data_IF_611075028197
#
_entry.id   IF_611075028197
#
_cell.length_a   1.000
_cell.length_b   1.000
_cell.length_c   1.000
_cell.angle_alpha   90.00
_cell.angle_beta   90.00
_cell.angle_gamma   90.00
#
_symmetry.space_group_name_H-M   'P 1'
#
loop_
_entity.id
_entity.type
_entity.pdbx_description
1 polymer ?
#
# COMPACT_ATOMS: atom_id res chain seq x y z
N UNK A 1 -27.72 19.84 47.55
CA UNK A 1 -28.25 18.90 46.75
C UNK A 1 -27.61 17.57 47.38
N UNK A 2 -28.52 16.55 47.39
CA UNK A 2 -27.54 15.20 47.48
C UNK A 2 -27.17 14.47 46.40
N UNK A 3 -25.96 14.21 46.46
CA UNK A 3 -25.28 13.35 45.43
C UNK A 3 -26.76 12.21 44.51
N UNK A 4 -26.79 12.18 43.63
CA UNK A 4 -27.90 11.41 42.98
C UNK A 4 -27.44 9.60 43.11
N UNK A 5 -26.21 9.53 43.42
CA UNK A 5 -25.56 7.85 43.94
C UNK A 5 -26.40 7.83 45.43
N UNK A 6 -26.43 8.35 46.54
CA UNK A 6 -26.78 8.46 47.75
C UNK A 6 -28.02 8.15 47.76
N UNK A 7 -29.05 8.68 46.99
CA UNK A 7 -30.32 8.97 46.78
C UNK A 7 -31.14 7.25 46.12
N UNK A 8 -30.27 6.79 45.23
CA UNK A 8 -30.15 5.26 44.67
C UNK A 8 -29.97 4.28 45.44
N UNK A 9 -28.67 4.41 46.34
CA UNK A 9 -28.45 3.63 47.50
C UNK A 9 -29.59 3.34 48.73
N UNK A 10 -29.82 4.67 48.33
CA UNK A 10 -31.02 4.80 49.73
C UNK A 10 -31.61 3.38 50.33
N UNK A 11 -32.09 2.64 49.47
CA UNK A 11 -32.74 1.61 49.72
C UNK A 11 -32.75 0.47 48.65
N UNK A 12 -32.39 -1.28 49.02
CA UNK A 12 -32.24 -1.83 48.56
C UNK A 12 -33.11 -2.26 47.05
N UNK A 13 -34.17 -1.68 47.33
CA UNK A 13 -35.32 -1.68 45.93
C UNK A 13 -35.40 -0.75 45.10
N UNK A 14 -34.88 0.79 45.54
CA UNK A 14 -33.88 1.90 44.46
C UNK A 14 -32.56 1.12 43.87
N UNK A 15 -31.69 0.35 44.26
CA UNK A 15 -30.67 0.01 44.07
C UNK A 15 -30.84 -1.06 42.87
N UNK A 16 -31.87 -1.70 43.15
CA UNK A 16 -32.14 -3.03 41.96
C UNK A 16 -32.81 -1.69 40.77
N UNK A 17 -33.61 -1.80 41.03
CA UNK A 17 -34.53 -0.43 40.41
C UNK A 17 -33.31 0.21 39.59
N UNK A 18 -32.76 0.80 40.13
CA UNK A 18 -31.43 1.73 38.77
C UNK A 18 -30.27 0.62 38.62
N UNK A 19 -30.04 -0.39 38.91
CA UNK A 19 -29.28 -0.98 38.10
C UNK A 19 -29.79 -2.00 37.07
N UNK A 20 -31.44 -2.23 37.27
CA UNK A 20 -31.85 -2.68 36.18
C UNK A 20 -32.12 -1.47 34.82
N UNK A 21 -32.81 -0.18 35.30
CA UNK A 21 -32.82 0.86 34.78
C UNK A 21 -31.34 1.01 33.98
N UNK A 22 -30.58 1.09 34.78
CA UNK A 22 -28.70 1.59 34.17
C UNK A 22 -28.59 0.72 33.40
N UNK A 23 -28.77 -0.87 33.12
CA UNK A 23 -28.34 -2.22 32.31
C UNK A 23 -29.46 -1.95 31.29
N UNK A 24 -30.79 -1.53 31.11
CA UNK A 24 -31.42 -1.78 30.12
C UNK A 24 -31.16 -0.16 29.56
N UNK A 25 -30.81 0.83 29.97
CA UNK A 25 -30.76 1.96 29.19
C UNK A 25 -28.89 2.16 28.49
N UNK A 26 -28.12 1.13 29.17
CA UNK A 26 -26.95 1.08 28.41
C UNK A 26 -27.19 0.54 27.04
N UNK A 27 -27.71 -1.32 27.41
CA UNK A 27 -28.44 -1.85 26.40
C UNK A 27 -29.26 -1.13 25.28
N UNK A 28 -29.90 -0.34 25.76
CA UNK A 28 -30.96 0.03 24.33
C UNK A 28 -30.12 1.38 24.09
N UNK A 29 -29.14 2.21 24.61
CA UNK A 29 -28.85 3.14 23.62
C UNK A 29 -27.12 2.95 22.93
N UNK A 30 -26.09 1.59 23.38
CA UNK A 30 -25.28 0.97 23.03
C UNK A 30 -25.64 0.55 21.57
N UNK A 31 -26.45 -0.55 21.03
CA UNK A 31 -27.01 -0.63 19.50
C UNK A 31 -27.14 0.84 18.50
N UNK A 32 -28.00 1.82 18.99
CA UNK A 32 -28.09 2.60 18.36
C UNK A 32 -26.65 3.44 17.95
N UNK A 33 -26.09 4.00 18.90
CA UNK A 33 -24.75 4.60 19.00
C UNK A 33 -23.72 4.02 17.91
N UNK A 34 -23.75 2.48 18.17
CA UNK A 34 -22.70 1.82 17.33
C UNK A 34 -23.43 1.56 15.63
N UNK A 35 -24.66 1.89 15.52
CA UNK A 35 -25.14 2.01 14.26
C UNK A 35 -24.86 2.89 13.39
N UNK A 36 -25.28 4.33 14.38
CA UNK A 36 -24.93 5.98 14.27
C UNK A 36 -23.32 5.84 13.41
N UNK A 37 -22.48 5.43 14.49
CA UNK A 37 -21.13 5.65 14.36
C UNK A 37 -20.36 4.79 12.97
N UNK A 38 -21.33 3.78 12.37
CA UNK A 38 -21.02 2.81 11.57
C UNK A 38 -21.32 3.43 10.39
N UNK A 39 -22.85 4.09 10.24
CA UNK A 39 -23.76 3.93 9.01
C UNK A 39 -24.12 5.37 8.65
N UNK A 40 -24.13 6.49 9.62
CA UNK A 40 -24.04 7.86 9.54
C UNK A 40 -23.29 8.84 9.86
N UNK A 41 -22.27 8.39 10.79
CA UNK A 41 -21.46 9.19 11.26
C UNK A 41 -20.59 9.87 10.41
N UNK A 42 -19.89 11.34 10.36
CA UNK A 42 -18.97 12.06 9.58
C UNK A 42 -17.91 12.47 10.46
N UNK A 43 -17.93 12.50 11.68
CA UNK A 43 -17.58 13.03 12.31
C UNK A 43 -16.41 12.06 13.12
N UNK A 44 -14.94 11.73 12.96
CA UNK A 44 -13.96 10.86 14.30
C UNK A 44 -14.18 11.51 15.22
N UNK A 45 -14.20 12.87 15.74
CA UNK A 45 -13.97 13.47 17.45
C UNK A 45 -15.62 13.07 17.71
N UNK A 46 -16.65 13.81 16.82
CA UNK A 46 -17.92 13.75 17.52
C UNK A 46 -18.03 11.98 18.23
N UNK A 47 -17.78 10.81 17.25
CA UNK A 47 -17.50 9.69 17.26
C UNK A 47 -16.86 9.04 18.36
N UNK A 48 -15.51 9.55 18.78
CA UNK A 48 -14.87 9.37 19.29
C UNK A 48 -15.42 10.31 21.41
N UNK A 49 -16.46 11.42 21.05
CA UNK A 49 -16.85 12.30 22.33
C UNK A 49 -18.01 11.08 22.53
N UNK A 50 -19.00 10.38 21.66
CA UNK A 50 -19.38 10.29 21.71
C UNK A 50 -19.58 8.20 22.50
N UNK A 51 -18.59 7.84 21.95
CA UNK A 51 -17.91 6.78 22.65
C UNK A 51 -17.31 6.78 23.80
N UNK A 52 -16.75 7.87 24.10
CA UNK A 52 -16.21 8.16 25.65
C UNK A 52 -17.46 8.25 26.69
N UNK A 53 -18.45 9.04 26.27
CA UNK A 53 -19.70 9.48 27.31
C UNK A 53 -20.58 8.14 27.22
N UNK A 54 -19.98 7.09 26.29
CA UNK A 54 -21.07 6.11 26.45
C UNK A 54 -20.12 4.65 27.55
N UNK A 55 -18.93 5.28 27.06
CA UNK A 55 -17.93 4.37 28.74
C UNK A 55 -18.30 4.88 29.65
N UNK A 56 -18.46 6.25 30.09
CA UNK A 56 -18.58 6.95 31.47
C UNK A 56 -19.75 6.01 32.38
N UNK A 57 -21.19 6.28 30.94
CA UNK A 57 -22.23 6.00 31.78
C UNK A 57 -21.75 4.22 31.81
N UNK A 58 -21.23 3.46 30.85
CA UNK A 58 -21.10 1.73 31.59
C UNK A 58 -20.51 2.01 33.13
N UNK A 59 -19.30 2.72 33.57
CA UNK A 59 -18.79 2.87 34.63
C UNK A 59 -19.74 3.35 35.43
N UNK A 60 -20.39 4.15 35.54
CA UNK A 60 -21.48 4.73 36.99
C UNK A 60 -22.57 3.51 36.67
N UNK A 61 -23.23 2.80 35.82
CA UNK A 61 -23.95 1.39 35.73
C UNK A 61 -23.33 0.52 36.60
N UNK A 62 -21.95 0.23 36.00
CA UNK A 62 -21.16 -1.18 36.31
C UNK A 62 -21.14 -0.62 37.79
N UNK A 63 -20.39 0.73 38.59
CA UNK A 63 -20.59 0.90 39.69
C UNK A 63 -21.58 0.76 40.87
N UNK A 64 -22.99 1.23 40.07
CA UNK A 64 -24.28 1.21 41.05
C UNK A 64 -24.85 -0.61 41.03
N UNK A 65 -23.79 -1.04 39.77
CA UNK A 65 -24.63 -2.89 40.08
C UNK A 65 -23.72 -3.43 40.99
N UNK A 66 -22.22 -2.96 41.05
CA UNK A 66 -21.86 -3.04 41.98
C UNK A 66 -21.83 -3.06 43.35
N UNK A 67 -21.90 -1.75 43.50
CA UNK A 67 -22.92 -1.55 44.74
C UNK A 67 -24.02 -2.77 45.05
N UNK A 68 -24.59 -3.64 44.35
CA UNK A 68 -25.40 -4.45 44.60
C UNK A 68 -25.27 -5.42 44.67
N UNK A 69 -24.28 -5.97 43.98
CA UNK A 69 -23.51 -7.89 44.13
C UNK A 69 -22.69 -7.51 45.37
N UNK A 70 -22.05 -6.18 45.94
CA UNK A 70 -21.58 -5.79 47.18
C UNK A 70 -22.70 -5.75 48.70
N UNK A 71 -24.21 -5.48 48.35
CA UNK A 71 -24.96 -5.72 49.48
C UNK A 71 -25.25 -7.14 49.79
N UNK A 72 -25.55 -7.35 48.39
CA UNK A 72 -25.42 -9.08 48.26
C UNK A 72 -24.85 -10.06 49.72
N UNK A 73 -23.29 -9.50 48.95
CA UNK A 73 -21.99 -11.18 48.98
C UNK A 73 -21.60 -9.91 51.16
N UNK A 74 -21.71 -8.80 51.11
CA UNK A 74 -21.18 -8.42 52.22
C UNK A 74 -22.11 -8.58 53.20
N UNK A 75 -21.64 -9.02 54.17
CA UNK A 75 -22.69 -9.21 55.33
C UNK A 75 -22.86 -7.66 56.47
N UNK A 76 -24.08 -7.52 57.39
CA UNK A 76 -23.93 -6.54 58.14
C UNK A 76 -24.67 -5.06 57.48
N UNK A 77 -25.12 -4.83 56.73
CA UNK A 77 -25.55 -3.35 56.25
C UNK A 77 -24.40 -2.47 55.59
N UNK A 78 -23.35 -3.42 54.92
CA UNK A 78 -22.44 -3.01 54.62
C UNK A 78 -22.26 -1.63 53.69
N UNK A 79 -23.24 -1.58 52.95
CA UNK A 79 -23.82 -0.25 51.94
C UNK A 79 -24.37 0.23 52.93
N UNK A 80 -24.84 0.37 53.98
CA UNK A 80 -25.63 1.58 55.25
C UNK A 80 -24.07 1.95 55.62
N UNK A 81 -22.82 1.40 56.41
CA UNK A 81 -21.99 2.02 56.73
C UNK A 81 -21.05 2.42 56.27
N UNK A 82 -20.59 1.75 54.93
CA UNK A 82 -19.61 2.38 53.92
C UNK A 82 -19.75 3.05 52.90
N UNK A 83 -21.52 3.37 52.56
CA UNK A 83 -21.32 3.90 51.52
C UNK A 83 -22.26 5.21 52.14
N UNK A 84 -23.26 5.00 52.78
CA UNK A 84 -24.37 6.23 53.23
C UNK A 84 -23.85 6.74 54.24
N UNK A 85 -23.13 6.17 55.35
CA UNK A 85 -22.18 6.41 56.49
C UNK A 85 -23.05 6.70 57.43
N UNK A 86 -24.24 5.46 57.43
CA UNK A 86 -25.09 5.29 58.50
C UNK A 86 -24.70 4.61 59.56
N UNK A 87 -24.87 5.08 60.93
CA UNK A 87 -24.19 4.07 61.90
C UNK A 87 -25.26 3.12 62.41
N UNK A 88 -25.26 1.46 62.27
CA UNK A 88 -26.24 0.64 62.36
C UNK A 88 -26.41 0.49 63.72
N UNK A 89 -27.06 0.29 64.65
CA UNK A 89 -27.54 0.20 65.73
C UNK A 89 -26.97 -1.22 66.30
N UNK A 90 -26.54 -1.59 66.77
CA UNK A 90 -25.59 -2.91 66.66
C UNK A 90 -26.26 -2.91 68.34
N UNK A 91 -27.73 -3.58 68.75
CA UNK A 91 -27.88 -3.81 69.85
C UNK A 91 -27.33 -4.81 70.76
N UNK A 92 -26.39 -5.94 70.25
CA UNK A 92 -25.57 -6.62 71.23
C UNK A 92 -23.65 -6.37 71.10
N UNK A 93 -23.30 -5.59 72.75
CA UNK A 93 -21.83 -5.16 72.26
C UNK A 93 -20.61 -6.43 71.93
N UNK A 94 -21.01 -7.38 72.04
CA UNK A 94 -20.50 -8.93 71.39
C UNK A 94 -20.21 -8.45 69.89
N UNK A 95 -21.03 -7.36 69.04
CA UNK A 95 -21.30 -7.41 67.29
C UNK A 95 -20.18 -6.18 67.05
N UNK A 96 -19.36 -5.27 67.97
CA UNK A 96 -19.14 -4.16 67.43
C UNK A 96 -17.97 -4.02 67.15
N UNK A 97 -17.46 -4.87 67.93
CA UNK A 97 -15.65 -5.26 67.04
C UNK A 97 -16.45 -5.82 65.51
N UNK A 98 -17.03 -6.90 65.68
CA UNK A 98 -17.01 -7.67 64.17
C UNK A 98 -17.45 -6.60 62.71
N UNK A 99 -18.46 -5.57 63.81
CA UNK A 99 -18.33 -4.78 62.31
C UNK A 99 -17.78 -3.94 61.84
N UNK A 100 -16.70 -3.36 62.74
CA UNK A 100 -15.74 -2.37 62.67
C UNK A 100 -14.25 -2.87 61.81
N UNK A 101 -14.18 -4.05 61.88
CA UNK A 101 -12.92 -4.86 61.35
C UNK A 101 -13.70 -5.41 59.91
N UNK A 102 -15.21 -6.07 59.60
CA UNK A 102 -15.67 -6.12 58.59
C UNK A 102 -16.27 -4.88 57.30
N UNK A 103 -15.73 -4.01 57.95
CA UNK A 103 -16.11 -2.59 57.29
C UNK A 103 -14.63 -1.94 56.04
N UNK A 104 -13.54 -1.77 56.96
CA UNK A 104 -12.53 -1.40 56.79
C UNK A 104 -11.55 -2.29 56.04
N UNK A 105 -11.76 -3.48 56.15
CA UNK A 105 -10.93 -3.83 55.30
C UNK A 105 -11.72 -4.62 53.79
N UNK A 106 -12.80 -4.27 53.69
CA UNK A 106 -13.22 -4.90 52.05
C UNK A 106 -13.31 -4.15 51.04
N UNK A 107 -12.47 -2.45 50.95
CA UNK A 107 -12.71 -1.48 49.77
C UNK A 107 -11.90 -2.78 48.59
N UNK A 108 -10.72 -3.62 48.81
CA UNK A 108 -10.16 -4.25 47.90
C UNK A 108 -10.81 -5.44 47.63
N UNK A 109 -11.68 -5.74 48.08
CA UNK A 109 -12.87 -6.63 47.69
C UNK A 109 -14.02 -6.09 47.31
N UNK A 110 -14.66 -5.26 47.83
CA UNK A 110 -15.55 -4.13 46.31
C UNK A 110 -14.73 -3.70 45.42
N UNK A 111 -13.63 -3.23 45.17
CA UNK A 111 -12.66 -2.73 43.93
C UNK A 111 -12.50 -3.92 42.86
N UNK A 112 -12.43 -5.03 43.49
CA UNK A 112 -12.64 -6.23 42.48
C UNK A 112 -13.36 -6.78 42.15
N UNK A 113 -14.81 -6.61 42.91
CA UNK A 113 -16.19 -6.89 42.55
C UNK A 113 -16.91 -5.82 41.62
N UNK A 114 -15.90 -4.68 41.77
CA UNK A 114 -16.35 -3.42 40.20
C UNK A 114 -16.01 -3.34 39.28
N UNK A 115 -14.35 -3.88 39.12
CA UNK A 115 -13.99 -4.64 38.67
C UNK A 115 -14.79 -5.36 37.05
N UNK A 116 -14.95 -6.65 37.73
CA UNK A 116 -15.29 -8.00 37.19
C UNK A 116 -16.61 -7.51 36.78
N UNK A 117 -17.46 -6.69 37.47
CA UNK A 117 -18.82 -6.28 37.25
C UNK A 117 -18.65 -4.98 36.28
N UNK A 118 -17.77 -4.59 35.95
CA UNK A 118 -17.63 -3.46 34.33
C UNK A 118 -16.90 -4.21 33.56
N UNK A 119 -16.05 -5.56 33.65
CA UNK A 119 -15.83 -6.19 32.67
C UNK A 119 -17.06 -6.70 31.74
N UNK A 120 -17.87 -7.80 32.55
CA UNK A 120 -18.90 -8.09 32.26
C UNK A 120 -19.87 -7.23 31.58
N UNK A 121 -19.86 -6.18 32.08
CA UNK A 121 -20.81 -5.40 30.94
C UNK A 121 -20.50 -5.03 29.58
N UNK A 122 -18.81 -4.36 29.80
CA UNK A 122 -18.46 -3.97 28.76
C UNK A 122 -18.15 -5.23 27.31
N UNK A 123 -17.70 -6.19 28.12
CA UNK A 123 -17.98 -7.98 27.44
C UNK A 123 -18.93 -7.97 26.89
N UNK A 124 -20.12 -7.89 27.50
CA UNK A 124 -21.72 -7.91 27.16
C UNK A 124 -22.00 -7.21 26.13
N UNK A 125 -21.30 -5.81 26.41
CA UNK A 125 -22.14 -4.90 25.28
C UNK A 125 -21.30 -4.76 23.94
N UNK A 126 -19.64 -4.78 24.28
CA UNK A 126 -19.16 -5.45 23.18
C UNK A 126 -19.79 -6.55 22.24
N UNK A 127 -20.46 -7.65 22.82
CA UNK A 127 -21.03 -8.83 21.81
C UNK A 127 -21.71 -8.35 21.25
N UNK A 128 -22.92 -7.72 22.00
CA UNK A 128 -24.33 -7.31 21.78
C UNK A 128 -24.14 -6.50 20.20
N UNK A 129 -22.73 -5.55 20.84
CA UNK A 129 -22.91 -4.47 19.27
C UNK A 129 -21.69 -5.34 17.98
N UNK A 130 -21.75 -6.27 18.40
CA UNK A 130 -20.73 -7.44 17.05
C UNK A 130 -19.63 -6.66 16.81
N UNK A 131 -18.74 -6.62 18.08
CA UNK A 131 -17.75 -5.93 18.23
C UNK A 131 -17.10 -4.48 17.92
N UNK A 132 -18.07 -4.04 17.89
CA UNK A 132 -17.93 -2.53 17.72
C UNK A 132 -16.53 -1.66 17.73
N UNK A 133 -16.37 -2.23 19.07
CA UNK A 133 -14.79 -1.41 19.59
C UNK A 133 -13.49 -1.73 18.79
N UNK A 134 -13.84 -2.96 18.31
CA UNK A 134 -12.59 -3.82 17.26
C UNK A 134 -12.69 -3.47 16.06
N UNK A 135 -13.80 -3.03 15.43
CA UNK A 135 -14.31 -2.93 14.18
C UNK A 135 -13.98 -0.90 14.77
N UNK A 136 -14.30 -0.24 14.89
CA UNK A 136 -14.06 1.24 15.32
C UNK A 136 -12.39 1.31 15.20
N UNK A 137 -11.82 0.60 16.05
CA UNK A 137 -10.25 0.83 16.22
C UNK A 137 -9.36 0.92 14.98
N UNK A 138 -10.20 -0.19 14.08
CA UNK A 138 -9.63 -1.03 12.86
C UNK A 138 -10.18 -0.35 11.63
N UNK A 139 -11.07 0.29 11.60
CA UNK A 139 -11.83 0.76 10.58
C UNK A 139 -12.80 2.26 10.50
N UNK A 140 -13.26 2.64 11.83
CA UNK A 140 -14.23 3.32 12.33
C UNK A 140 -13.58 4.65 12.11
N UNK A 141 -12.14 4.98 12.26
CA UNK A 141 -11.54 6.52 12.15
C UNK A 141 -11.59 6.63 10.73
N UNK A 142 -11.25 5.70 9.84
CA UNK A 142 -11.34 6.15 8.55
C UNK A 142 -12.62 5.82 8.10
N UNK A 143 -13.56 5.38 8.09
CA UNK A 143 -15.03 5.51 7.46
C UNK A 143 -15.99 6.76 8.16
N UNK A 144 -15.68 6.79 8.96
CA UNK A 144 -16.19 8.44 9.51
C UNK A 144 -15.74 9.58 9.03
N UNK A 145 -14.18 9.36 8.68
CA UNK A 145 -13.81 10.57 7.87
C UNK A 145 -13.77 10.82 6.46
N UNK A 146 -13.91 9.79 5.98
CA UNK A 146 -14.28 9.34 4.69
C UNK A 146 -15.83 9.76 3.97
N UNK A 147 -16.58 9.56 5.23
CA UNK A 147 -17.84 9.98 5.08
C UNK A 147 -17.97 11.98 5.17
N UNK A 148 -16.49 12.22 5.91
CA UNK A 148 -16.80 13.51 6.25
C UNK A 148 -16.62 14.49 4.61
N UNK A 149 -17.16 16.12 5.11
CA UNK A 149 -16.63 16.92 3.90
C UNK A 149 -15.12 17.45 3.65
N UNK A 150 -14.58 17.27 4.63
CA UNK A 150 -13.12 17.44 4.59
C UNK A 150 -12.16 16.93 3.70
N UNK A 151 -12.11 17.35 2.78
CA UNK A 151 -10.93 16.84 1.28
C UNK A 151 -9.59 16.45 1.76
N UNK A 152 -9.56 17.31 2.56
CA UNK A 152 -7.50 16.92 3.03
C UNK A 152 -7.42 15.79 3.61
N UNK A 153 -8.18 15.52 4.70
CA UNK A 153 -8.10 14.34 5.58
C UNK A 153 -8.72 13.56 4.94
N UNK A 154 -9.67 13.54 3.78
CA UNK A 154 -10.12 12.27 2.55
C UNK A 154 -9.13 11.80 2.68
N UNK A 155 -8.30 12.43 1.89
CA UNK A 155 -7.01 12.34 0.58
C UNK A 155 -5.99 11.57 1.91
N UNK A 156 -5.35 12.22 2.79
CA UNK A 156 -4.80 11.86 3.85
C UNK A 156 -4.95 10.32 3.93
N UNK A 157 -6.27 9.89 4.53
CA UNK A 157 -7.12 8.40 5.19
C UNK A 157 -6.96 7.79 3.94
N UNK A 158 -7.10 7.76 2.36
CA UNK A 158 -7.10 6.94 1.57
C UNK A 158 -5.47 6.91 1.00
N UNK A 159 -4.22 7.29 1.40
CA UNK A 159 -2.96 7.33 2.00
C UNK A 159 -2.66 6.20 2.45
N UNK A 160 -2.97 6.84 3.90
CA UNK A 160 -2.71 6.31 5.09
C UNK A 160 -3.10 4.66 4.95
N UNK A 161 -4.61 3.87 4.46
CA UNK A 161 -4.83 2.73 4.04
C UNK A 161 -4.10 2.32 3.20
N UNK A 162 -3.83 2.80 2.01
CA UNK A 162 -2.85 2.15 0.84
C UNK A 162 -2.02 1.42 1.60
N UNK A 163 -1.03 2.03 2.92
CA UNK A 163 0.16 1.89 3.22
C UNK A 163 -0.29 0.31 3.98
N UNK A 164 -1.58 -0.02 4.50
CA UNK A 164 -1.77 -0.91 5.57
C UNK A 164 -1.72 -2.08 4.57
N UNK A 165 -1.14 -3.11 4.66
CA UNK A 165 -0.36 -4.25 3.96
C UNK A 165 -1.07 -5.74 4.84
N UNK A 166 -2.19 -5.82 5.26
CA UNK A 166 -2.89 -6.77 6.73
C UNK A 166 -3.90 -7.31 5.90
N UNK A 167 -5.14 -7.91 6.70
CA UNK A 167 -6.35 -8.82 6.71
C UNK A 167 -7.46 -7.31 6.58
N UNK A 168 -6.87 -6.20 6.81
CA UNK A 168 -7.78 -4.67 6.69
C UNK A 168 -7.94 -4.86 5.46
N UNK A 169 -7.22 -5.14 4.61
CA UNK A 169 -7.18 -4.50 2.82
C UNK A 169 -8.05 -5.27 2.22
N UNK A 170 -8.72 -5.67 2.21
CA UNK A 170 -10.46 -5.89 2.19
C UNK A 170 -11.55 -4.94 1.85
N UNK A 171 -11.85 -4.74 3.24
CA UNK A 171 -12.51 -3.67 3.91
C UNK A 171 -12.46 -2.11 3.50
N UNK A 172 -10.80 -1.56 3.20
CA UNK A 172 -10.20 -0.71 2.85
C UNK A 172 -10.10 -0.44 1.55
N UNK A 173 -10.16 -1.89 0.19
CA UNK A 173 -10.59 -1.41 -0.77
C UNK A 173 -12.14 -1.07 -0.95
N UNK A 174 -13.04 -1.80 -0.16
CA UNK A 174 -14.10 -1.13 -0.25
C UNK A 174 -14.59 0.18 -0.09
N UNK A 175 -14.05 0.43 0.78
CA UNK A 175 -14.15 2.09 1.28
C UNK A 175 -13.52 3.25 0.76
N UNK A 176 -12.38 2.99 -0.04
CA UNK A 176 -11.82 3.46 -1.47
C UNK A 176 -12.95 3.41 -2.70
N UNK A 177 -13.36 2.12 -2.67
CA UNK A 177 -14.59 2.32 -4.02
C UNK A 177 -15.69 2.95 -4.32
N UNK A 178 -16.20 3.16 -2.42
CA UNK A 178 -17.32 4.15 -2.52
C UNK A 178 -16.63 5.76 -2.63
N UNK A 179 -15.21 5.99 -2.73
CA UNK A 179 -15.09 7.15 -2.96
C UNK A 179 -14.78 7.82 -4.37
N UNK A 180 -14.92 6.73 -5.05
CA UNK A 180 -14.86 6.85 -6.78
C UNK A 180 -16.14 7.51 -6.96
N UNK A 181 -17.17 7.83 -6.19
CA UNK A 181 -18.48 8.26 -6.34
C UNK A 181 -18.61 9.77 -5.92
N UNK A 182 -17.44 10.08 -5.33
CA UNK A 182 -17.62 11.26 -4.69
C UNK A 182 -17.34 12.66 -5.71
N UNK A 183 -17.84 13.34 -5.11
CA UNK A 183 -18.32 15.16 -6.17
C UNK A 183 -16.44 15.36 -6.26
N UNK A 184 -15.83 15.49 -5.33
CA UNK A 184 -14.64 16.05 -5.04
C UNK A 184 -13.23 15.19 -6.07
N UNK A 185 -12.82 15.84 -6.65
CA UNK A 185 -11.73 15.51 -8.14
C UNK A 185 -10.57 14.72 -7.67
N UNK A 186 -10.12 15.49 -6.49
CA UNK A 186 -8.97 15.62 -6.04
C UNK A 186 -9.44 13.64 -4.62
N UNK A 187 -10.53 13.52 -4.12
CA UNK A 187 -10.59 12.53 -3.47
C UNK A 187 -10.92 11.24 -4.50
N UNK A 188 -11.67 11.60 -5.63
CA UNK A 188 -11.49 10.75 -6.39
C UNK A 188 -10.35 10.13 -7.51
N UNK A 189 -9.25 11.33 -7.59
CA UNK A 189 -7.90 11.04 -8.32
C UNK A 189 -7.38 10.18 -6.90
N UNK A 190 -7.32 10.57 -5.54
CA UNK A 190 -6.67 9.55 -4.61
C UNK A 190 -7.44 8.22 -4.56
N UNK A 191 -8.26 8.23 -4.91
CA UNK A 191 -9.29 6.90 -4.47
C UNK A 191 -8.51 5.87 -5.75
N UNK A 192 -8.93 6.19 -6.89
CA UNK A 192 -8.23 5.31 -7.87
C UNK A 192 -6.59 5.08 -7.86
N UNK A 193 -5.49 6.14 -7.36
CA UNK A 193 -4.90 5.79 -6.94
C UNK A 193 -4.25 4.79 -5.90
N UNK A 194 -5.26 5.12 -4.93
CA UNK A 194 -5.20 3.96 -3.79
C UNK A 194 -5.36 2.63 -4.09
N UNK A 195 -6.70 2.77 -4.76
CA UNK A 195 -6.84 1.09 -5.36
C UNK A 195 -5.97 0.45 -6.39
N UNK A 196 -5.22 1.46 -6.85
CA UNK A 196 -4.17 0.93 -8.08
C UNK A 196 -2.72 0.29 -7.58
N UNK A 197 -2.46 1.24 -6.60
CA UNK A 197 -1.48 0.73 -5.47
C UNK A 197 -1.66 -1.07 -4.72
N UNK A 198 -2.93 -0.87 -3.85
CA UNK A 198 -3.52 -1.78 -3.34
C UNK A 198 -3.54 -3.19 -4.44
N UNK A 199 -3.39 -3.30 -5.32
CA UNK A 199 -3.84 -3.95 -6.75
C UNK A 199 -2.43 -4.15 -6.90
N UNK A 200 -1.44 -3.55 -7.31
CA UNK A 200 -0.14 -4.02 -7.42
C UNK A 200 0.75 -5.06 -6.47
N UNK A 201 -0.06 -4.16 -5.04
CA UNK A 201 0.69 -5.05 -4.01
C UNK A 201 0.18 -6.06 -3.94
N UNK A 202 -0.96 -6.28 -4.25
CA UNK A 202 -1.71 -7.88 -4.22
C UNK A 202 -1.01 -8.57 -5.16
N UNK A 203 -0.97 -8.26 -6.61
CA UNK A 203 -0.18 -9.13 -7.81
C UNK A 203 1.14 -9.14 -7.48
N UNK A 204 1.97 -8.31 -6.76
CA UNK A 204 3.14 -8.92 -6.37
C UNK A 204 3.09 -10.36 -5.54
N UNK A 205 2.34 -9.85 -4.08
CA UNK A 205 2.21 -10.74 -3.49
C UNK A 205 1.83 -12.52 -4.20
N UNK A 206 0.16 -11.97 -5.06
CA UNK A 206 0.09 -13.59 -5.78
C UNK A 206 1.41 -13.96 -6.64
N UNK A 207 2.12 -13.10 -7.20
CA UNK A 207 3.44 -13.42 -7.62
C UNK A 207 5.04 -14.09 -7.23
N UNK A 208 4.91 -13.70 -5.78
CA UNK A 208 5.58 -14.44 -4.32
C UNK A 208 5.13 -15.71 -4.18
N UNK A 209 3.60 -15.90 -4.11
CA UNK A 209 3.18 -16.92 -4.13
C UNK A 209 3.40 -18.56 -4.57
N UNK A 210 3.46 -17.88 -5.74
CA UNK A 210 3.56 -18.65 -6.52
C UNK A 210 4.57 -18.91 -7.11
N UNK A 211 5.43 -18.26 -6.45
CA UNK A 211 6.86 -18.62 -6.26
C UNK A 211 7.79 -19.58 -5.18
N UNK A 212 6.33 -20.18 -4.36
CA UNK A 212 6.87 -21.67 -3.31
C UNK A 212 7.11 -20.64 -2.13
N UNK A 213 7.01 -19.13 -2.30
CA UNK A 213 6.57 -18.32 -1.03
C UNK A 213 5.33 -18.34 -0.39
N UNK A 214 5.42 -19.12 0.90
CA UNK A 214 4.32 -18.95 2.09
C UNK A 214 3.67 -17.10 2.08
N UNK A 215 2.30 -17.23 0.99
CA UNK A 215 1.50 -16.16 1.27
C UNK A 215 0.11 -17.06 1.57
N UNK A 216 -1.07 -15.87 1.72
CA UNK A 216 -2.58 -15.86 2.19
C UNK A 216 -2.92 -16.25 0.79
N UNK A 217 -4.06 -17.48 1.38
CA UNK A 217 -4.60 -17.74 0.02
C UNK A 217 -6.09 -16.50 0.02
N UNK A 218 -6.03 -15.77 0.88
CA UNK A 218 -6.72 -14.55 1.25
C UNK A 218 -6.16 -13.61 0.40
N UNK A 219 -5.46 -13.39 -0.09
CA UNK A 219 -5.07 -12.79 -1.50
C UNK A 219 -5.87 -12.56 -2.84
N UNK A 220 -5.61 -13.85 -2.95
CA UNK A 220 -6.31 -14.37 -4.34
C UNK A 220 -7.60 -13.94 -4.77
N UNK A 221 -8.52 -14.42 -3.36
CA UNK A 221 -10.11 -14.28 -3.73
C UNK A 221 -10.26 -12.34 -3.38
N UNK A 222 -9.34 -11.69 -2.70
CA UNK A 222 -10.01 -10.18 -2.54
C UNK A 222 -9.01 -9.44 -3.99
N UNK A 223 -8.14 -10.32 -4.88
CA UNK A 223 -7.80 -9.75 -6.00
C UNK A 223 -9.11 -9.85 -7.09
N UNK A 224 -9.64 -10.93 -6.91
CA UNK A 224 -11.19 -11.38 -7.90
C UNK A 224 -11.75 -10.43 -7.69
N UNK A 225 -12.18 -10.26 -6.07
CA UNK A 225 -13.17 -9.39 -5.68
C UNK A 225 -12.86 -8.13 -6.33
N UNK A 226 -12.14 -7.02 -6.42
CA UNK A 226 -11.36 -6.43 -6.71
C UNK A 226 -11.35 -6.04 -7.96
N UNK A 227 -11.39 -6.50 -8.84
CA UNK A 227 -11.37 -6.80 -10.17
C UNK A 227 -13.10 -7.23 -10.92
N UNK A 228 -13.79 -7.86 -10.11
CA UNK A 228 -15.18 -7.87 -10.52
C UNK A 228 -16.07 -6.43 -9.97
N UNK A 229 -15.49 -5.66 -9.10
CA UNK A 229 -16.10 -4.59 -8.65
C UNK A 229 -15.88 -3.34 -8.79
N UNK A 230 -14.29 -3.34 -8.74
CA UNK A 230 -13.56 -2.34 -9.43
C UNK A 230 -13.25 -1.78 -10.75
N UNK A 231 -12.75 -2.83 -11.30
CA UNK A 231 -12.63 -2.83 -13.14
C UNK A 231 -13.83 -2.60 -13.77
N UNK A 232 -14.93 -2.75 -13.49
CA UNK A 232 -16.65 -2.08 -14.54
C UNK A 232 -16.13 -0.83 -14.41
N UNK A 233 -15.64 0.08 -12.80
CA UNK A 233 -16.39 1.45 -12.13
C UNK A 233 -15.05 1.91 -13.26
N UNK A 234 -13.76 1.59 -13.45
CA UNK A 234 -12.93 2.59 -13.97
C UNK A 234 -12.75 1.77 -15.31
N UNK A 235 -13.19 1.24 -16.14
CA UNK A 235 -13.52 0.75 -17.64
C UNK A 235 -14.53 1.87 -18.08
N UNK A 236 -15.93 2.32 -17.11
CA UNK A 236 -16.79 3.36 -17.30
C UNK A 236 -15.83 5.07 -17.17
N UNK A 237 -14.98 4.89 -15.95
CA UNK A 237 -14.30 5.98 -15.88
C UNK A 237 -13.81 6.60 -17.13
N UNK A 238 -12.81 5.17 -17.77
CA UNK A 238 -12.04 5.57 -18.70
C UNK A 238 -13.01 6.13 -19.88
N UNK A 239 -14.15 5.53 -20.37
CA UNK A 239 -14.92 5.89 -21.42
C UNK A 239 -15.44 7.34 -20.69
N UNK A 240 -15.58 7.76 -20.05
CA UNK A 240 -16.16 9.53 -19.70
C UNK A 240 -15.11 10.56 -20.35
N UNK A 241 -13.87 9.88 -20.71
CA UNK A 241 -12.87 10.63 -21.31
C UNK A 241 -12.07 12.17 -20.18
N UNK A 242 -12.01 10.91 -18.77
CA UNK A 242 -11.46 11.39 -17.82
C UNK A 242 -10.02 11.94 -18.17
N UNK A 243 -9.37 13.65 -17.93
CA UNK A 243 -8.27 13.95 -18.02
C UNK A 243 -7.26 14.50 -17.48
N UNK A 244 -5.98 14.66 -17.49
CA UNK A 244 -4.86 15.32 -16.44
C UNK A 244 -4.64 14.52 -15.41
N UNK A 245 -4.62 14.50 -14.59
CA UNK A 245 -3.65 14.17 -12.98
C UNK A 245 -4.72 12.69 -12.75
N UNK A 246 -6.14 12.74 -13.09
CA UNK A 246 -7.36 11.76 -12.59
C UNK A 246 -7.26 10.68 -13.77
N UNK A 247 -6.51 11.15 -15.33
CA UNK A 247 -6.15 9.98 -16.08
C UNK A 247 -4.80 9.40 -16.10
N UNK A 248 -3.94 9.95 -15.34
CA UNK A 248 -2.67 9.37 -14.96
C UNK A 248 -2.95 8.26 -13.78
N UNK A 249 -3.82 8.14 -12.66
CA UNK A 249 -3.99 7.76 -11.96
C UNK A 249 -5.30 6.46 -12.25
N UNK A 250 -5.84 6.32 -13.12
CA UNK A 250 -6.78 5.70 -13.89
C UNK A 250 -5.98 4.65 -14.62
N UNK A 251 -5.00 5.10 -15.89
CA UNK A 251 -3.91 4.19 -16.60
C UNK A 251 -3.08 3.45 -15.35
N UNK A 252 -2.86 4.16 -14.15
CA UNK A 252 -1.81 3.21 -13.48
C UNK A 252 -2.87 1.76 -12.75
N UNK A 253 -4.59 2.53 -12.26
CA UNK A 253 -4.98 1.46 -11.63
C UNK A 253 -5.34 0.43 -12.30
N UNK A 254 -5.57 0.85 -14.19
CA UNK A 254 -6.31 -0.31 -14.66
C UNK A 254 -5.02 -1.05 -15.26
N UNK A 255 -3.67 -0.69 -15.30
CA UNK A 255 -2.22 -1.46 -15.57
C UNK A 255 -1.94 -2.14 -14.16
N UNK A 256 -2.61 -2.22 -12.80
CA UNK A 256 -2.08 -2.91 -11.66
C UNK A 256 -2.81 -3.79 -11.46
N UNK A 257 -4.65 -3.72 -12.30
CA UNK A 257 -5.68 -4.63 -12.26
C UNK A 257 -5.22 -5.79 -13.18
N UNK A 258 -4.03 -5.44 -14.48
CA UNK A 258 -3.28 -6.03 -14.97
C UNK A 258 -4.58 -6.88 -16.15
N UNK A 259 -5.71 -5.76 -16.73
CA UNK A 259 -6.86 -6.43 -17.48
C UNK A 259 -6.88 -6.01 -18.60
N UNK A 260 -7.38 -6.94 -19.02
CA UNK A 260 -7.13 -7.04 -21.14
C UNK A 260 -7.86 -5.94 -21.95
N UNK A 261 -9.18 -6.07 -21.18
CA UNK A 261 -10.09 -4.73 -21.63
C UNK A 261 -9.38 -3.11 -20.99
N UNK A 262 -8.77 -3.17 -20.40
CA UNK A 262 -7.78 -1.66 -20.18
C UNK A 262 -6.75 -1.64 -21.35
N UNK A 263 -6.67 -2.52 -21.68
CA UNK A 263 -5.17 -2.71 -22.87
C UNK A 263 -5.88 -2.16 -24.29
N UNK A 264 -6.82 -2.56 -24.63
CA UNK A 264 -7.93 -2.37 -25.35
C UNK A 264 -7.80 -0.72 -25.68
N UNK A 265 -8.30 -0.14 -24.24
CA UNK A 265 -8.09 1.60 -24.06
C UNK A 265 -6.89 2.05 -24.08
N UNK A 266 -6.23 1.54 -23.54
CA UNK A 266 -4.87 2.21 -23.98
C UNK A 266 -3.79 2.08 -25.22
N UNK A 267 -4.39 0.93 -26.09
CA UNK A 267 -3.93 0.99 -27.59
C UNK A 267 -5.01 1.98 -28.20
N UNK A 268 -5.77 2.11 -27.97
CA UNK A 268 -7.11 3.36 -28.93
C UNK A 268 -6.29 4.88 -28.18
N UNK A 269 -5.86 5.13 -26.93
CA UNK A 269 -5.72 6.85 -26.83
C UNK A 269 -3.83 6.35 -27.35
N UNK A 270 -3.60 5.61 -26.90
CA UNK A 270 -1.90 5.88 -27.54
C UNK A 270 -1.77 5.85 -28.87
N UNK A 271 -2.47 5.22 -30.14
CA UNK A 271 -2.47 5.59 -31.24
C UNK A 271 -3.86 7.29 -31.76
N UNK A 272 -4.05 7.83 -30.67
CA UNK A 272 -5.03 8.80 -30.70
C UNK A 272 -4.03 10.16 -30.70
N UNK A 273 -3.99 11.14 -31.86
CA UNK A 273 -3.23 12.71 -31.74
C UNK A 273 -3.86 13.30 -30.70
N UNK A 274 -4.79 12.70 -29.78
CA UNK A 274 -5.25 13.92 -28.47
C UNK A 274 -5.17 13.82 -27.49
N UNK A 275 -4.23 12.67 -27.75
CA UNK A 275 -3.29 12.06 -26.02
C UNK A 275 -2.25 13.28 -26.14
N UNK A 276 -2.57 13.22 -24.76
CA UNK A 276 -1.70 14.39 -24.07
C UNK A 276 -0.35 13.78 -23.57
N UNK A 277 1.11 14.57 -23.78
CA UNK A 277 2.41 13.74 -23.18
C UNK A 277 1.99 13.10 -22.21
N UNK A 278 1.72 13.11 -21.26
CA UNK A 278 1.31 13.30 -19.48
C UNK A 278 0.68 11.87 -19.54
N UNK A 279 -0.37 11.59 -20.30
CA UNK A 279 -1.12 10.58 -20.90
C UNK A 279 -0.78 8.85 -21.14
N UNK A 280 0.37 9.69 -22.23
CA UNK A 280 1.23 9.16 -22.88
C UNK A 280 2.75 8.35 -22.19
N UNK A 281 2.60 9.24 -21.35
CA UNK A 281 3.80 8.54 -20.52
C UNK A 281 3.28 7.41 -19.29
N UNK A 282 2.25 8.09 -19.02
CA UNK A 282 1.33 6.95 -18.16
C UNK A 282 1.09 5.41 -18.71
N UNK A 283 0.56 5.67 -20.28
CA UNK A 283 0.46 4.60 -20.83
C UNK A 283 1.69 3.48 -20.82
N UNK A 284 2.94 4.43 -21.50
CA UNK A 284 3.86 3.82 -21.88
C UNK A 284 4.35 3.14 -20.41
N UNK A 285 4.45 3.64 -19.00
CA UNK A 285 4.42 2.92 -17.32
C UNK A 285 3.37 1.87 -17.72
N UNK A 286 2.34 2.19 -17.73
CA UNK A 286 0.86 0.83 -17.67
C UNK A 286 1.34 0.02 -18.63
N UNK A 287 2.22 -0.19 -19.48
CA UNK A 287 2.44 -1.04 -20.57
C UNK A 287 3.55 -1.91 -20.19
N UNK A 288 4.79 -1.05 -19.38
CA UNK A 288 5.31 -1.82 -18.17
C UNK A 288 5.37 -2.52 -17.66
N UNK A 289 4.09 -2.14 -16.66
CA UNK A 289 3.64 -2.95 -15.32
C UNK A 289 2.82 -4.07 -15.61
N UNK A 290 2.43 -4.21 -16.87
CA UNK A 290 1.92 -5.06 -17.22
C UNK A 290 2.54 -6.39 -18.12
N UNK A 291 3.59 -6.29 -18.24
CA UNK A 291 4.40 -7.14 -18.86
C UNK A 291 3.77 -7.53 -20.22
N UNK A 292 3.01 -6.87 -21.03
CA UNK A 292 2.46 -7.88 -22.17
C UNK A 292 3.53 -7.96 -23.02
N UNK A 293 4.02 -8.90 -23.62
CA UNK A 293 4.66 -9.01 -24.29
C UNK A 293 4.07 -9.07 -26.02
N UNK A 294 3.15 -9.57 -25.68
CA UNK A 294 2.08 -9.63 -27.10
C UNK A 294 1.71 -8.14 -27.74
N UNK A 295 1.35 -7.12 -26.75
CA UNK A 295 0.60 -6.29 -27.48
C UNK A 295 1.53 -5.33 -27.07
N UNK A 296 2.28 -5.02 -25.64
CA UNK A 296 2.83 -3.62 -24.87
C UNK A 296 3.93 -3.74 -26.30
N UNK A 297 5.20 -4.88 -26.40
CA UNK A 297 6.04 -4.49 -27.02
C UNK A 297 6.27 -3.83 -28.64
N UNK A 298 5.25 -3.77 -29.37
CA UNK A 298 4.78 -3.11 -30.68
C UNK A 298 4.63 -1.46 -30.85
N UNK A 299 3.69 -1.43 -29.36
CA UNK A 299 2.90 0.21 -28.71
C UNK A 299 4.33 0.43 -28.67
N UNK A 300 5.42 -0.34 -27.87
CA UNK A 300 6.50 1.40 -27.27
C UNK A 300 7.52 0.57 -28.44
N UNK A 301 7.67 -0.15 -29.10
CA UNK A 301 8.69 0.01 -30.50
C UNK A 301 8.38 0.84 -31.03
N UNK A 302 7.17 1.54 -31.52
CA UNK A 302 6.92 2.19 -32.15
C UNK A 302 7.13 3.62 -31.89
N UNK A 303 7.64 3.84 -30.48
CA UNK A 303 7.76 5.24 -29.76
C UNK A 303 9.43 5.21 -29.41
N UNK A 304 10.35 4.32 -29.96
CA UNK A 304 11.71 4.64 -29.81
C UNK A 304 12.27 5.57 -30.72
N UNK A 305 11.73 5.92 -31.84
CA UNK A 305 12.12 6.93 -32.88
C UNK A 305 11.39 8.39 -33.12
N UNK A 306 10.80 8.62 -31.22
CA UNK A 306 9.75 9.50 -31.54
C UNK A 306 10.40 10.96 -31.45
N UNK A 307 9.87 11.98 -31.76
CA UNK A 307 10.77 13.16 -31.48
C UNK A 307 11.25 14.17 -30.17
N UNK A 308 9.76 13.27 -29.12
CA UNK A 308 10.26 13.57 -27.92
C UNK A 308 11.33 12.75 -27.28
N UNK A 309 12.02 13.43 -26.86
CA UNK A 309 13.20 12.58 -25.61
C UNK A 309 12.53 11.75 -24.71
N UNK A 310 11.62 12.33 -23.73
CA UNK A 310 11.15 11.63 -22.42
C UNK A 310 10.38 10.57 -22.85
N UNK A 311 9.43 10.30 -24.20
CA UNK A 311 8.95 9.47 -24.53
C UNK A 311 10.03 8.31 -24.90
N UNK A 312 10.69 8.53 -25.91
CA UNK A 312 11.77 7.67 -26.31
C UNK A 312 12.59 6.92 -24.85
N UNK A 313 13.01 7.43 -24.57
CA UNK A 313 13.47 7.56 -23.46
C UNK A 313 12.66 6.16 -22.09
N UNK A 314 11.35 6.85 -21.94
CA UNK A 314 10.33 5.98 -21.30
C UNK A 314 10.01 4.91 -21.97
N UNK A 315 9.88 4.56 -23.27
CA UNK A 315 9.65 3.34 -23.77
C UNK A 315 10.65 2.32 -24.14
N UNK A 316 11.99 2.71 -23.82
CA UNK A 316 13.15 2.23 -23.77
C UNK A 316 13.37 1.74 -22.27
N UNK A 317 12.77 2.00 -21.21
CA UNK A 317 12.62 1.74 -19.92
C UNK A 317 11.34 0.54 -19.83
N UNK A 318 10.26 1.12 -20.31
CA UNK A 318 9.50 0.04 -20.33
C UNK A 318 9.49 -1.32 -20.98
N UNK A 319 10.16 -1.29 -21.99
CA UNK A 319 10.60 -2.79 -23.04
C UNK A 319 11.86 -3.14 -22.17
N UNK A 320 12.61 -2.16 -21.37
CA UNK A 320 13.82 -3.26 -20.52
C UNK A 320 13.11 -3.66 -19.00
N UNK A 321 11.60 -3.53 -18.79
CA UNK A 321 11.06 -3.76 -17.92
C UNK A 321 9.91 -5.38 -18.17
N UNK A 322 9.49 -5.21 -19.17
CA UNK A 322 8.92 -6.37 -19.93
C UNK A 322 9.71 -7.25 -20.37
N UNK A 323 11.12 -6.99 -20.69
CA UNK A 323 11.90 -8.00 -21.31
C UNK A 323 12.77 -8.25 -19.60
N UNK A 324 12.67 -7.37 -18.35
CA UNK A 324 13.39 -7.17 -17.35
C UNK A 324 12.65 -8.46 -16.57
N UNK A 325 11.58 -9.00 -16.92
CA UNK A 325 11.03 -9.77 -15.43
C UNK A 325 10.58 -10.75 -16.23
N UNK A 326 11.62 -11.65 -15.99
CA UNK A 326 11.52 -13.27 -15.63
C UNK A 326 12.70 -13.65 -15.98
N UNK A 327 12.98 -14.57 -14.79
CA UNK A 327 13.68 -15.78 -15.08
C UNK A 327 16.02 -15.45 -14.85
N UNK A 328 16.43 -16.02 -14.21
CA UNK A 328 17.50 -16.25 -14.34
C UNK A 328 17.85 -17.07 -14.99
N UNK A 329 17.04 -17.58 -16.22
CA UNK A 329 17.30 -18.10 -18.03
C UNK A 329 16.23 -17.06 -18.69
N UNK A 330 17.44 -15.99 -19.08
CA UNK A 330 16.73 -15.70 -20.42
C UNK A 330 16.83 -16.28 -21.77
N UNK A 331 16.12 -16.88 -21.75
CA UNK A 331 16.46 -17.57 -23.32
C UNK A 331 15.90 -16.04 -24.87
N UNK A 332 17.49 -16.22 -25.85
CA UNK A 332 17.24 -15.36 -26.59
C UNK A 332 15.97 -15.21 -27.42
N UNK A 333 15.44 -16.41 -27.43
CA UNK A 333 14.01 -16.46 -28.60
C UNK A 333 12.89 -15.39 -27.92
N UNK A 334 13.10 -14.83 -26.49
CA UNK A 334 11.97 -13.94 -26.11
C UNK A 334 12.23 -12.57 -26.68
N UNK A 335 13.26 -12.42 -27.02
CA UNK A 335 13.07 -10.68 -27.56
C UNK A 335 12.67 -11.21 -28.86
N UNK A 336 12.07 -9.54 -28.77
CA UNK A 336 11.62 -9.36 -29.98
C UNK A 336 12.62 -8.27 -31.33
N UNK A 337 12.82 -9.38 -32.57
CA UNK A 337 14.24 -8.91 -33.03
C UNK A 337 13.53 -7.67 -34.05
N UNK A 338 12.20 -7.64 -34.43
CA UNK A 338 12.49 -5.85 -34.49
C UNK A 338 12.65 -4.64 -33.53
N UNK A 339 12.44 -5.16 -32.06
CA UNK A 339 12.75 -4.26 -31.29
C UNK A 339 14.84 -3.60 -31.19
N UNK A 340 15.39 -4.80 -31.20
CA UNK A 340 16.64 -5.02 -31.29
C UNK A 340 16.97 -4.45 -33.06
N UNK A 341 16.81 -4.86 -33.55
CA UNK A 341 16.90 -4.17 -35.39
C UNK A 341 16.94 -2.89 -35.20
N UNK A 342 15.65 -2.08 -34.70
CA UNK A 342 15.49 -0.54 -34.40
C UNK A 342 16.43 0.15 -33.96
N UNK A 343 16.53 -0.57 -32.76
CA UNK A 343 18.15 -0.16 -31.58
C UNK A 343 19.47 0.21 -32.35
N UNK A 344 20.04 -1.22 -32.95
CA UNK A 344 20.92 -1.61 -33.20
C UNK A 344 21.14 -0.37 -34.98
N UNK A 345 20.40 -0.35 -35.69
CA UNK A 345 20.53 0.73 -36.62
C UNK A 345 20.34 2.21 -36.29
N UNK A 346 19.89 2.45 -35.41
CA UNK A 346 19.39 3.86 -34.80
C UNK A 346 20.58 4.12 -33.46
N UNK A 347 21.02 3.41 -33.34
CA UNK A 347 21.93 3.59 -31.76
C UNK A 347 23.43 4.62 -31.88
N UNK A 348 23.37 4.66 -33.65
CA UNK A 348 24.43 5.44 -33.24
C UNK A 348 24.16 7.18 -33.79
N UNK A 349 22.41 7.17 -34.12
CA UNK A 349 22.17 8.58 -34.30
C UNK A 349 21.57 8.93 -33.79
N UNK A 350 21.16 8.26 -33.03
CA UNK A 350 20.16 8.73 -31.48
C UNK A 350 20.95 9.42 -30.78
N UNK A 351 20.16 10.93 -30.38
CA UNK A 351 20.40 11.50 -28.97
C UNK A 351 21.81 11.21 -27.85
N UNK A 352 22.37 11.26 -27.55
CA UNK A 352 23.83 11.12 -26.21
C UNK A 352 22.78 10.50 -25.27
N UNK A 353 21.96 11.50 -24.72
CA UNK A 353 20.93 10.52 -23.57
C UNK A 353 19.81 9.60 -23.98
N UNK A 354 19.39 9.24 -25.21
CA UNK A 354 18.81 8.39 -25.75
C UNK A 354 19.76 6.74 -26.15
N UNK A 355 20.83 7.14 -26.51
CA UNK A 355 21.99 5.96 -26.46
C UNK A 355 22.13 5.83 -24.93
N UNK A 356 22.53 6.51 -23.79
CA UNK A 356 22.60 5.69 -22.52
C UNK A 356 21.47 4.75 -21.95
N UNK A 357 20.17 5.78 -22.47
CA UNK A 357 19.02 4.30 -22.08
C UNK A 357 18.76 2.96 -22.98
N UNK A 358 19.04 3.52 -24.17
CA UNK A 358 19.13 2.06 -25.70
C UNK A 358 20.47 0.96 -24.64
N UNK A 359 21.60 1.78 -23.71
CA UNK A 359 22.60 1.01 -23.60
C UNK A 359 22.01 -0.19 -22.30
N UNK A 360 21.55 0.53 -21.33
CA UNK A 360 20.88 0.09 -20.43
C UNK A 360 19.78 -1.45 -20.81
N UNK A 361 19.07 -1.00 -21.88
CA UNK A 361 18.23 -2.17 -22.83
C UNK A 361 19.29 -3.29 -23.18
N UNK A 362 20.23 -3.00 -23.87
CA UNK A 362 20.52 -4.09 -25.08
C UNK A 362 21.80 -4.51 -23.56
N UNK A 363 21.85 -4.15 -21.99
CA UNK A 363 22.53 -4.69 -21.79
C UNK A 363 21.38 -5.91 -20.66
N UNK A 364 20.67 -5.82 -20.64
CA UNK A 364 19.39 -6.20 -20.24
C UNK A 364 19.10 -7.18 -21.00
N UNK A 365 18.93 -7.32 -22.45
CA UNK A 365 18.72 -8.01 -23.70
C UNK A 365 20.06 -8.90 -23.72
N UNK A 366 20.96 -8.52 -23.78
CA UNK A 366 22.41 -9.55 -24.04
C UNK A 366 22.69 -9.94 -25.68
N UNK A 367 21.72 -9.04 -26.49
CA UNK A 367 21.93 -9.66 -28.21
C UNK A 367 23.35 -9.75 -28.52
N UNK A 368 23.82 -10.91 -28.71
CA UNK A 368 25.13 -11.23 -29.28
C UNK A 368 25.64 -10.81 -30.18
N UNK A 369 24.59 -10.05 -31.31
CA UNK A 369 25.23 -9.54 -32.56
C UNK A 369 25.31 -8.24 -32.53
N UNK A 370 25.34 -7.80 -31.65
CA UNK A 370 25.80 -6.40 -31.49
C UNK A 370 26.82 -5.59 -31.20
N UNK A 371 27.74 -6.35 -31.06
CA UNK A 371 28.80 -6.52 -30.46
C UNK A 371 29.85 -5.22 -31.94
N UNK A 372 29.26 -5.35 -33.10
CA UNK A 372 30.09 -4.10 -34.27
C UNK A 372 29.70 -3.05 -33.75
N UNK A 373 28.42 -2.65 -33.41
CA UNK A 373 27.66 -1.43 -33.45
C UNK A 373 28.39 -1.28 -31.90
N UNK A 374 28.27 -1.56 -31.48
CA UNK A 374 29.16 -1.16 -30.19
C UNK A 374 30.43 -0.98 -30.05
N UNK A 375 31.63 -1.46 -30.50
CA UNK A 375 32.88 -1.04 -30.98
C UNK A 375 32.89 0.27 -31.78
N UNK A 376 32.07 0.60 -32.96
CA UNK A 376 32.03 2.30 -33.60
C UNK A 376 31.45 2.86 -32.41
N UNK A 377 30.59 2.71 -31.31
CA UNK A 377 30.07 3.88 -30.63
C UNK A 377 31.34 3.52 -29.77
N UNK A 378 32.06 2.89 -29.27
CA UNK A 378 32.89 2.87 -27.97
C UNK A 378 34.00 4.13 -28.79
N UNK A 379 33.98 3.94 -30.02
CA UNK A 379 35.26 4.44 -31.01
C UNK A 379 35.26 6.15 -31.12
N UNK A 380 33.73 5.81 -31.53
CA UNK A 380 33.15 7.42 -31.94
C UNK A 380 33.21 8.64 -31.02
N UNK A 381 32.60 8.23 -29.71
CA UNK A 381 32.79 8.89 -28.62
C UNK A 381 34.01 9.18 -28.46
N UNK A 382 34.20 10.53 -28.18
CA UNK A 382 35.95 11.67 -27.03
C UNK A 382 36.16 11.15 -26.08
N UNK A 383 37.00 11.18 -25.47
CA UNK A 383 37.22 10.47 -24.13
C UNK A 383 37.00 11.25 -23.05
N UNK A 384 36.66 12.65 -23.08
CA UNK A 384 36.23 13.83 -22.07
C UNK A 384 34.98 13.85 -22.00
N UNK A 385 33.77 14.00 -21.04
CA UNK A 385 33.35 14.54 -20.57
C UNK A 385 31.93 14.10 -20.69
N UNK A 386 31.33 13.07 -21.26
CA UNK A 386 30.02 13.36 -21.30
C UNK A 386 29.38 11.39 -20.65
N UNK A 387 29.28 12.04 -19.53
CA UNK A 387 28.29 10.72 -17.98
C UNK A 387 26.62 10.81 -18.79
N UNK A 388 26.98 9.69 -18.36
CA UNK A 388 25.02 9.74 -18.61
C UNK A 388 24.79 10.27 -17.24
N UNK A 389 23.93 11.08 -17.93
CA UNK A 389 23.04 12.27 -16.72
C UNK A 389 22.14 11.27 -15.78
N UNK A 390 22.42 11.32 -14.74
CA UNK A 390 21.15 10.44 -13.64
C UNK A 390 20.36 11.25 -13.37
N UNK A 391 19.09 10.69 -14.07
CA UNK A 391 17.82 11.62 -14.29
C UNK A 391 17.16 10.72 -13.42
N UNK A 392 16.52 11.56 -11.84
CA UNK A 392 15.60 11.28 -11.16
C UNK A 392 14.45 12.00 -12.10
N UNK A 393 13.50 11.13 -12.91
CA UNK A 393 12.36 10.76 -13.57
C UNK A 393 11.44 11.24 -12.20
N UNK A 394 11.52 12.46 -11.47
CA UNK A 394 10.37 12.67 -10.29
C UNK A 394 8.73 12.64 -10.63
N UNK A 395 7.95 11.57 -11.34
CA UNK A 395 6.69 10.98 -11.76
C UNK A 395 6.23 10.98 -10.33
N UNK A 396 5.13 11.57 -9.53
CA UNK A 396 4.54 11.05 -8.44
C UNK A 396 4.45 9.29 -8.38
N UNK A 397 4.49 8.75 -9.95
CA UNK A 397 4.76 6.92 -9.66
C UNK A 397 6.06 6.82 -9.09
N UNK A 398 6.65 6.07 -8.01
CA UNK A 398 7.73 5.57 -8.24
C UNK A 398 7.74 4.76 -9.37
N UNK A 399 8.88 5.64 -9.89
CA UNK A 399 9.43 5.01 -11.29
C UNK A 399 10.32 4.37 -10.43
N UNK A 400 11.00 3.35 -10.42
CA UNK A 400 12.49 2.91 -10.30
C UNK A 400 13.28 3.75 -10.31
N UNK A 401 14.41 4.24 -9.49
CA UNK A 401 15.26 5.62 -9.70
C UNK A 401 15.91 5.03 -11.14
N UNK A 402 15.88 5.63 -12.49
CA UNK A 402 16.38 5.26 -13.46
C UNK A 402 17.91 5.37 -13.48
N UNK A 403 18.82 4.66 -12.26
CA UNK A 403 19.59 4.72 -12.10
C UNK A 403 20.48 4.38 -12.95
N UNK A 404 21.05 4.87 -13.92
CA UNK A 404 22.73 4.85 -14.15
C UNK A 404 23.04 5.58 -13.55
N UNK A 405 24.24 4.29 -12.61
CA UNK A 405 24.83 5.84 -11.58
C UNK A 405 25.60 6.79 -12.71
N UNK A 406 26.16 8.05 -12.23
CA UNK A 406 26.60 8.62 -13.18
C UNK A 406 27.88 8.05 -13.68
N UNK A 407 27.82 7.15 -14.50
CA UNK A 407 29.23 6.58 -15.32
C UNK A 407 29.19 7.05 -16.61
N UNK A 408 30.63 7.28 -16.89
CA UNK A 408 31.11 7.24 -18.30
C UNK A 408 30.51 6.81 -19.15
N UNK A 409 30.28 7.34 -20.39
CA UNK A 409 29.38 6.39 -21.73
C UNK A 409 30.18 5.36 -22.06
N UNK A 410 31.30 5.52 -22.29
CA UNK A 410 32.36 4.46 -22.86
C UNK A 410 32.44 3.16 -22.05
N UNK A 411 32.22 3.34 -20.31
CA UNK A 411 32.18 2.41 -19.48
C UNK A 411 31.00 1.71 -19.40
N UNK A 412 30.33 2.37 -19.78
CA UNK A 412 28.90 1.86 -20.24
C UNK A 412 28.78 0.84 -21.24
N UNK A 413 28.97 1.74 -22.88
CA UNK A 413 29.37 0.75 -23.27
C UNK A 413 29.99 -0.83 -23.40
N UNK A 414 31.38 -0.78 -22.18
CA UNK A 414 32.04 -1.71 -21.92
C UNK A 414 30.89 -2.62 -21.13
N UNK A 415 30.02 -2.38 -20.30
CA UNK A 415 29.15 -3.20 -19.75
C UNK A 415 28.40 -4.03 -20.22
N UNK A 416 28.05 -3.68 -21.24
CA UNK A 416 27.23 -3.52 -21.91
C UNK A 416 27.29 -5.09 -23.50
N UNK A 417 28.88 -3.83 -23.29
CA UNK A 417 29.68 -5.09 -24.13
C UNK A 417 30.23 -6.96 -23.15
N UNK A 418 30.37 -6.57 -21.65
CA UNK A 418 30.73 -7.67 -20.95
C UNK A 418 29.32 -8.62 -20.98
N UNK A 419 28.32 -7.72 -21.03
CA UNK A 419 27.28 -9.11 -20.75
C UNK A 419 26.91 -10.17 -21.79
N UNK A 420 27.53 -9.73 -23.11
CA UNK A 420 27.73 -10.36 -24.47
C UNK A 420 28.86 -11.17 -24.92
N UNK A 421 30.06 -10.91 -23.86
CA UNK A 421 31.23 -11.47 -23.76
C UNK A 421 31.28 -12.81 -23.42
N UNK A 422 30.77 -13.38 -22.96
CA UNK A 422 30.38 -14.87 -22.66
C UNK A 422 29.60 -15.48 -23.58
N UNK A 423 29.99 -16.22 -24.60
CA UNK A 423 29.60 -16.78 -25.86
C UNK A 423 30.05 -16.02 -27.43
N UNK A 424 30.51 -14.55 -27.39
CA UNK A 424 31.27 -13.72 -27.92
C UNK A 424 32.56 -13.77 -28.31
N UNK A 425 33.22 -14.58 -29.21
CA UNK A 425 34.80 -14.50 -29.60
C UNK A 425 35.11 -13.22 -30.09
N UNK A 426 34.52 -12.62 -31.08
CA UNK A 426 34.51 -10.92 -31.53
C UNK A 426 35.13 -10.43 -30.56
N UNK A 427 33.68 -10.09 -29.60
CA UNK A 427 33.64 -8.57 -28.20
C UNK A 427 34.77 -9.61 -27.67
N UNK A 428 35.51 -10.47 -27.02
CA UNK A 428 36.90 -10.98 -26.56
C UNK A 428 38.41 -10.30 -27.06
N UNK A 429 37.92 -10.96 -28.44
CA UNK A 429 39.64 -10.57 -29.24
C UNK A 429 39.80 -8.49 -29.15
N UNK A 430 38.18 -7.84 -29.49
CA UNK A 430 38.03 -6.37 -29.77
C UNK A 430 38.83 -6.21 -28.29
N UNK A 431 38.05 -6.48 -27.22
CA UNK A 431 38.68 -5.77 -26.18
C UNK A 431 39.83 -6.30 -25.33
N UNK A 432 40.86 -7.21 -26.03
CA UNK A 432 42.12 -7.91 -25.66
C UNK A 432 43.21 -7.23 -26.59
N UNK A 433 42.33 -6.73 -27.53
CA UNK A 433 43.20 -5.21 -28.62
C UNK A 433 43.26 -3.80 -28.25
N UNK A 434 42.12 -3.90 -27.52
CA UNK A 434 41.57 -2.15 -26.69
C UNK A 434 42.64 -2.28 -25.65
N UNK A 435 42.47 -2.94 -24.60
CA UNK A 435 43.25 -3.26 -23.07
C UNK A 435 44.43 -2.86 -23.62
N UNK A 436 45.10 -3.13 -24.77
CA UNK A 436 46.77 -2.80 -25.28
C UNK A 436 46.82 -1.49 -25.48
N UNK A 437 45.95 -0.86 -25.98
CA UNK A 437 46.30 0.11 -27.28
C UNK A 437 46.21 1.70 -26.03
N UNK A 438 47.10 2.64 -25.73
CA UNK A 438 47.70 3.30 -25.41
C UNK A 438 46.78 4.58 -25.50
N UNK A 439 46.00 4.33 -26.21
CA UNK A 439 45.25 6.03 -26.77
C UNK A 439 43.71 5.55 -26.19
N UNK A 440 43.63 4.48 -24.99
CA UNK A 440 42.51 4.27 -24.19
C UNK A 440 42.74 4.68 -22.93
N UNK A 441 42.02 5.45 -22.15
CA UNK A 441 42.05 5.71 -20.71
C UNK A 441 42.41 4.39 -19.92
N UNK A 442 43.41 4.88 -19.22
CA UNK A 442 43.84 3.51 -18.51
C UNK A 442 42.77 2.96 -17.37
N UNK A 443 41.80 3.99 -17.10
CA UNK A 443 40.75 2.88 -15.93
C UNK A 443 40.02 2.16 -17.17
N UNK A 444 39.88 2.25 -18.00
CA UNK A 444 38.67 1.38 -18.87
C UNK A 444 39.34 0.62 -19.40
N UNK A 445 40.87 0.58 -19.68
CA UNK A 445 41.90 -0.69 -20.14
C UNK A 445 42.05 -1.54 -18.85
N UNK A 446 42.08 -1.11 -17.74
CA UNK A 446 41.75 -2.10 -16.78
C UNK A 446 40.56 -2.31 -16.67
N UNK A 447 39.27 -2.13 -16.46
CA UNK A 447 37.97 -2.62 -17.04
C UNK A 447 37.90 -3.36 -17.30
N UNK A 448 38.40 -3.54 -19.09
CA UNK A 448 38.36 -4.60 -19.99
C UNK A 448 39.13 -6.05 -19.31
N UNK A 449 40.27 -5.60 -19.09
CA UNK A 449 40.88 -6.43 -18.31
C UNK A 449 40.46 -7.49 -17.41
N UNK A 450 40.26 -7.06 -16.94
CA UNK A 450 38.99 -7.33 -15.64
C UNK A 450 37.84 -8.02 -16.04
N UNK A 451 37.47 -8.23 -17.06
CA UNK A 451 35.92 -8.15 -17.54
C UNK A 451 37.03 -9.31 -18.00
N UNK A 452 37.72 -9.26 -19.24
CA UNK A 452 38.18 -10.95 -20.10
C UNK A 452 38.74 -11.99 -18.86
N UNK A 453 39.34 -11.30 -17.57
CA UNK A 453 39.90 -11.99 -16.54
C UNK A 453 38.50 -13.05 -16.04
N UNK A 454 37.29 -12.37 -15.79
CA UNK A 454 36.09 -13.00 -15.71
C UNK A 454 35.05 -13.77 -16.33
N UNK A 455 35.47 -13.19 -17.54
CA UNK A 455 35.13 -14.69 -18.73
C UNK A 455 35.57 -15.58 -19.26
N UNK A 456 36.98 -15.65 -18.74
CA UNK A 456 37.96 -16.80 -18.60
C UNK A 456 37.66 -17.75 -17.31
N UNK A 457 37.17 -17.12 -16.32
CA UNK A 457 37.05 -17.87 -14.91
C UNK A 457 35.50 -18.66 -14.80
N UNK A 458 35.36 -18.01 -15.45
CA UNK A 458 33.33 -18.58 -15.87
C UNK A 458 33.74 -19.31 -16.93
N UNK A 459 34.34 -19.64 -17.73
CA UNK A 459 34.51 -20.73 -18.89
C UNK A 459 35.36 -21.79 -18.58
N UNK A 460 36.30 -22.11 -17.60
CA UNK A 460 37.03 -22.51 -16.78
C UNK A 460 36.17 -23.45 -16.08
N UNK A 461 35.06 -23.12 -15.48
CA UNK A 461 34.06 -23.64 -14.62
C UNK A 461 32.66 -24.38 -14.87
N UNK A 462 32.53 -23.97 -16.55
CA UNK A 462 31.93 -24.83 -17.29
C UNK A 462 32.51 -25.88 -18.04
#
# INVERSE_FOLDING_TARGET
MKSPILWIAATRGRLVMGTLAGLTGLAGVAYPVANYVRSSSSSPTFDLLLITAWMFVALFVGYVSALLVGDLLFPAGWREVSILGRQVDVTNDDHAHLVDAATRDRTFAFSSIWVVVVLIIVSSTYFATNNFFGWYARYGYASSTLRGENTERKVIILEEMTRALDDRLVTYAQLMTEQLDSSDPLVVTQAIWSLGEVSRRMVRSIQMMNQGKKGGQWVNGLYESLQREVLPRFLKLQATGVQGVRSEALIYALASLKSEDAFTGFKAKFKSKDTTKVELLAIIKALAFMRDQGNGVPMLRSKILDEDDEIVRMSLWALGEIYGFGSGDYSEDTVDTGTLDILIRSLPTMAFNRQCVALDLLQRLRPGHVGPQLFKLFDSVEPSDKSCERREVKLKFQAPELMSKGEEFRQKVLKTLATIADGNHEVIVWMRRRSKDSTVASGLRADMEHILQVVNERRAAQ
#
